data_IF_191449160259
#
_entry.id   IF_191449160259
#
_cell.length_a   1.000
_cell.length_b   1.000
_cell.length_c   1.000
_cell.angle_alpha   90.00
_cell.angle_beta   90.00
_cell.angle_gamma   90.00
#
_symmetry.space_group_name_H-M   'P 1'
#
loop_
_entity.id
_entity.type
_entity.pdbx_description
1 polymer ?
#
# COMPACT_ATOMS: atom_id res chain seq x y z
N UNK A 1 -8.07 -47.02 -27.71
CA UNK A 1 -9.05 -46.46 -28.48
C UNK A 1 -10.54 -45.79 -27.82
N UNK A 2 -9.99 -45.00 -28.01
CA UNK A 2 -9.83 -43.56 -29.30
C UNK A 2 -8.68 -42.89 -29.08
N UNK A 3 -7.72 -43.21 -30.33
CA UNK A 3 -7.23 -42.44 -30.89
C UNK A 3 -8.28 -41.29 -31.84
N UNK A 4 -7.64 -40.11 -32.05
CA UNK A 4 -8.70 -39.31 -32.20
C UNK A 4 -9.72 -38.27 -31.87
N UNK A 5 -8.89 -37.61 -31.13
CA UNK A 5 -9.85 -35.63 -31.18
C UNK A 5 -9.26 -34.69 -30.54
N UNK A 6 -7.99 -34.54 -30.76
CA UNK A 6 -7.74 -33.31 -30.95
C UNK A 6 -8.12 -32.54 -32.01
N UNK A 7 -9.66 -31.75 -32.13
CA UNK A 7 -8.75 -30.85 -33.26
C UNK A 7 -9.16 -29.33 -32.70
N UNK A 8 -7.75 -28.91 -32.76
CA UNK A 8 -7.98 -27.30 -33.34
C UNK A 8 -9.15 -26.66 -32.68
N UNK A 9 -9.39 -25.68 -31.56
CA UNK A 9 -9.60 -25.29 -30.82
C UNK A 9 -9.24 -23.83 -31.43
N UNK A 10 -10.09 -23.64 -32.31
CA UNK A 10 -9.76 -22.29 -33.14
C UNK A 10 -10.19 -20.93 -31.98
N UNK A 11 -9.75 -20.69 -31.22
CA UNK A 11 -9.77 -19.47 -30.38
C UNK A 11 -10.37 -17.91 -31.04
N UNK A 12 -10.12 -17.80 -32.42
CA UNK A 12 -11.00 -17.01 -33.24
C UNK A 12 -12.41 -16.97 -32.86
N UNK A 13 -12.77 -18.58 -33.05
CA UNK A 13 -14.13 -19.00 -33.11
C UNK A 13 -15.32 -19.00 -31.30
N UNK A 14 -16.68 -18.49 -32.00
CA UNK A 14 -17.26 -18.16 -30.81
C UNK A 14 -17.40 -19.68 -29.62
N UNK A 15 -17.24 -20.96 -30.17
CA UNK A 15 -17.37 -22.10 -28.98
C UNK A 15 -15.85 -22.23 -28.21
N UNK A 16 -14.84 -22.06 -29.37
CA UNK A 16 -13.37 -21.86 -29.09
C UNK A 16 -12.94 -20.91 -27.89
N UNK A 17 -13.89 -19.60 -27.67
CA UNK A 17 -13.87 -18.33 -26.81
C UNK A 17 -14.34 -19.16 -25.48
N UNK A 18 -15.30 -19.55 -25.82
CA UNK A 18 -16.38 -19.79 -24.61
C UNK A 18 -15.83 -20.68 -24.01
N UNK A 19 -15.05 -22.19 -24.05
CA UNK A 19 -14.53 -23.25 -23.42
C UNK A 19 -13.13 -22.51 -23.26
N UNK A 20 -12.29 -21.29 -23.33
CA UNK A 20 -11.19 -20.93 -22.77
C UNK A 20 -11.93 -20.08 -22.12
N UNK A 21 -12.90 -19.28 -21.69
CA UNK A 21 -13.57 -18.64 -20.99
C UNK A 21 -14.13 -19.44 -19.91
N UNK A 22 -14.66 -20.28 -20.01
CA UNK A 22 -14.89 -21.42 -18.93
C UNK A 22 -13.55 -22.35 -18.57
N UNK A 23 -12.55 -22.32 -18.96
CA UNK A 23 -11.46 -22.77 -18.26
C UNK A 23 -10.90 -21.89 -17.35
N UNK A 24 -10.56 -20.62 -18.19
CA UNK A 24 -9.60 -19.71 -17.69
C UNK A 24 -10.34 -18.73 -16.43
N UNK A 25 -12.01 -18.71 -16.24
CA UNK A 25 -12.59 -18.17 -15.47
C UNK A 25 -12.49 -18.26 -13.79
N UNK A 26 -12.68 -19.73 -13.86
CA UNK A 26 -12.94 -20.49 -12.44
C UNK A 26 -11.31 -20.00 -11.55
N UNK A 27 -10.18 -20.02 -12.67
CA UNK A 27 -8.73 -20.11 -12.14
C UNK A 27 -8.38 -18.77 -11.93
N UNK A 28 -8.84 -17.82 -12.79
CA UNK A 28 -8.87 -16.35 -12.89
C UNK A 28 -9.39 -15.19 -10.96
N UNK A 29 -10.47 -16.49 -10.69
CA UNK A 29 -11.35 -16.06 -9.61
C UNK A 29 -10.74 -16.89 -8.76
N UNK A 30 -10.04 -17.31 -8.20
CA UNK A 30 -8.95 -18.18 -7.27
C UNK A 30 -7.88 -17.00 -7.24
N UNK A 31 -7.26 -15.76 -7.83
CA UNK A 31 -6.24 -15.01 -7.50
C UNK A 31 -6.95 -13.72 -6.65
N UNK A 32 -5.78 -13.55 -5.68
CA UNK A 32 -6.16 -12.93 -4.99
C UNK A 32 -5.71 -11.47 -5.01
N UNK A 33 -6.56 -10.24 -5.02
CA UNK A 33 -6.40 -8.89 -5.44
C UNK A 33 -6.79 -8.92 -7.09
N UNK A 34 -7.75 -7.45 -6.68
CA UNK A 34 -8.59 -6.98 -7.32
C UNK A 34 -7.73 -6.69 -8.80
N UNK A 35 -6.83 -5.76 -8.60
CA UNK A 35 -5.78 -5.03 -9.45
C UNK A 35 -5.61 -6.28 -10.75
N UNK A 36 -5.18 -7.57 -9.62
CA UNK A 36 -4.54 -8.38 -10.92
C UNK A 36 -5.28 -9.56 -11.70
N UNK A 37 -6.47 -9.67 -10.60
CA UNK A 37 -7.57 -9.81 -11.66
C UNK A 37 -8.37 -9.18 -12.72
N UNK A 38 -8.22 -7.86 -12.34
CA UNK A 38 -8.62 -7.48 -13.56
C UNK A 38 -7.58 -7.23 -14.45
N UNK A 39 -6.45 -6.82 -14.44
CA UNK A 39 -5.22 -6.91 -15.32
C UNK A 39 -5.73 -8.47 -16.12
N UNK A 40 -5.37 -9.47 -15.68
CA UNK A 40 -5.63 -10.89 -16.03
C UNK A 40 -7.05 -10.96 -17.07
N UNK A 41 -8.22 -10.53 -16.52
CA UNK A 41 -9.36 -10.32 -17.35
C UNK A 41 -9.19 -9.31 -18.86
N UNK A 42 -8.31 -8.30 -18.72
CA UNK A 42 -8.28 -7.81 -19.61
C UNK A 42 -7.69 -7.83 -20.74
N UNK A 43 -6.59 -9.06 -20.21
CA UNK A 43 -5.21 -9.64 -21.25
C UNK A 43 -5.84 -10.58 -22.04
N UNK A 44 -7.17 -11.70 -21.51
CA UNK A 44 -7.76 -12.71 -21.57
C UNK A 44 -8.84 -11.60 -22.74
N UNK A 45 -9.14 -10.80 -22.39
CA UNK A 45 -10.34 -9.75 -23.49
C UNK A 45 -9.38 -9.58 -24.47
N UNK A 46 -8.22 -8.99 -24.51
CA UNK A 46 -7.92 -8.65 -25.96
C UNK A 46 -6.71 -10.07 -26.48
N UNK A 47 -6.75 -10.78 -25.95
CA UNK A 47 -6.05 -12.27 -26.80
C UNK A 47 -7.55 -13.08 -27.06
N UNK A 48 -8.75 -13.18 -26.70
CA UNK A 48 -9.84 -13.24 -27.51
C UNK A 48 -10.28 -12.11 -28.50
N UNK A 49 -9.93 -11.14 -28.58
CA UNK A 49 -10.00 -10.02 -29.22
C UNK A 49 -11.65 -9.40 -29.38
N UNK A 50 -11.97 -9.41 -27.43
CA UNK A 50 -13.29 -8.91 -27.51
C UNK A 50 -12.47 -7.44 -26.79
N UNK A 51 -13.22 -6.41 -27.99
CA UNK A 51 -13.07 -4.44 -27.11
C UNK A 51 -14.37 -4.20 -26.91
N UNK A 52 -15.45 -5.21 -26.30
CA UNK A 52 -16.56 -4.68 -25.89
C UNK A 52 -16.88 -4.99 -25.03
N UNK A 53 -16.63 -3.82 -23.60
CA UNK A 53 -17.06 -4.24 -21.95
C UNK A 53 -18.03 -4.98 -21.68
N UNK A 54 -19.51 -5.04 -22.51
CA UNK A 54 -20.65 -5.46 -22.48
C UNK A 54 -20.19 -7.07 -22.09
N UNK A 55 -19.75 -7.50 -23.35
CA UNK A 55 -19.54 -8.56 -24.06
C UNK A 55 -18.87 -9.32 -23.28
N UNK A 56 -17.14 -8.75 -22.49
CA UNK A 56 -16.60 -9.22 -21.10
C UNK A 56 -17.17 -9.64 -20.22
N UNK A 57 -18.37 -8.73 -20.03
CA UNK A 57 -18.74 -8.63 -18.64
C UNK A 57 -19.73 -10.16 -18.79
N UNK A 58 -20.98 -10.50 -20.14
CA UNK A 58 -21.70 -11.19 -19.87
C UNK A 58 -20.74 -12.33 -19.71
N UNK A 59 -19.45 -12.96 -20.47
CA UNK A 59 -18.53 -13.81 -20.46
C UNK A 59 -17.88 -14.15 -19.17
N UNK A 60 -16.96 -13.03 -18.10
CA UNK A 60 -16.94 -13.13 -17.32
C UNK A 60 -17.17 -11.94 -16.32
N UNK A 61 -17.87 -11.76 -15.72
CA UNK A 61 -18.89 -10.75 -14.91
C UNK A 61 -17.55 -10.34 -13.60
N UNK A 62 -17.98 -9.17 -14.38
CA UNK A 62 -16.68 -8.43 -12.31
C UNK A 62 -18.11 -8.47 -11.63
N UNK A 63 -17.39 -9.25 -10.98
CA UNK A 63 -17.80 -9.29 -9.19
C UNK A 63 -17.73 -8.30 -8.80
N UNK A 64 -19.06 -7.55 -9.27
CA UNK A 64 -19.04 -6.40 -7.55
C UNK A 64 -19.30 -6.62 -6.94
N UNK A 65 -18.86 -6.98 -5.64
CA UNK A 65 -18.83 -7.50 -4.51
C UNK A 65 -19.68 -7.14 -3.36
N UNK A 66 -20.57 -7.19 -3.72
CA UNK A 66 -22.14 -6.67 -2.68
C UNK A 66 -21.89 -7.64 -1.74
N UNK A 67 -21.23 -7.34 -0.87
CA UNK A 67 -20.99 -8.51 0.48
C UNK A 67 -21.82 -8.24 1.15
N UNK A 68 -22.87 -8.72 1.51
CA UNK A 68 -23.69 -9.06 2.35
C UNK A 68 -23.13 -10.19 3.23
N UNK A 69 -23.28 -9.99 4.32
CA UNK A 69 -22.52 -10.62 5.44
C UNK A 69 -22.54 -12.57 5.07
N UNK A 70 -21.69 -12.88 5.31
CA UNK A 70 -21.27 -14.07 5.86
C UNK A 70 -20.00 -14.25 7.04
N UNK A 71 -20.62 -14.68 8.18
CA UNK A 71 -19.63 -14.82 9.34
C UNK A 71 -18.74 -15.65 9.58
N UNK A 72 -17.52 -15.75 9.18
CA UNK A 72 -16.31 -16.33 9.60
C UNK A 72 -15.04 -15.62 9.76
N UNK A 73 -14.62 -15.18 10.61
CA UNK A 73 -12.94 -14.36 10.72
C UNK A 73 -13.56 -12.77 10.57
N UNK A 74 -14.27 -12.12 12.32
CA UNK A 74 -14.17 -11.14 12.51
C UNK A 74 -12.87 -10.75 12.96
N UNK A 75 -11.81 -10.51 12.46
CA UNK A 75 -11.03 -9.69 11.93
C UNK A 75 -11.23 -8.25 11.44
N UNK A 76 -11.39 -7.05 11.91
CA UNK A 76 -11.69 -5.95 11.10
C UNK A 76 -10.11 -5.84 10.36
N UNK A 77 -10.41 -5.81 8.77
CA UNK A 77 -9.44 -6.07 7.93
C UNK A 77 -9.03 -4.69 8.05
N UNK A 78 -7.64 -4.11 8.44
CA UNK A 78 -7.44 -3.23 9.60
C UNK A 78 -7.05 -2.51 7.75
N UNK A 79 -7.56 -1.20 7.89
CA UNK A 79 -7.40 -0.01 6.94
C UNK A 79 -5.24 0.22 6.94
N UNK A 80 -5.41 -0.55 5.34
CA UNK A 80 -4.00 0.15 4.85
C UNK A 80 -3.75 1.35 4.81
N UNK A 81 -3.23 2.01 6.16
CA UNK A 81 -2.81 3.57 6.26
C UNK A 81 -1.38 3.53 5.92
N UNK A 82 -0.93 4.96 4.94
CA UNK A 82 0.69 4.86 4.78
C UNK A 82 1.61 4.76 5.91
N UNK A 83 0.81 5.01 7.04
CA UNK A 83 1.73 5.45 8.28
C UNK A 83 1.64 3.78 8.42
N UNK A 84 0.96 2.90 8.78
CA UNK A 84 0.62 1.45 9.30
C UNK A 84 1.44 0.82 7.71
N UNK A 85 1.47 0.98 6.56
CA UNK A 85 2.05 0.34 5.69
C UNK A 85 4.40 0.68 5.52
N UNK A 86 4.26 1.63 6.34
CA UNK A 86 5.89 2.17 6.59
C UNK A 86 5.93 1.64 7.70
N UNK A 87 5.25 1.62 8.81
CA UNK A 87 5.39 0.41 10.49
C UNK A 87 5.92 -0.49 10.22
N UNK A 88 5.25 -0.97 9.41
CA UNK A 88 5.21 -2.85 8.61
C UNK A 88 6.35 -3.13 8.24
N UNK A 89 6.78 -2.21 7.22
CA UNK A 89 7.99 -2.39 6.11
C UNK A 89 9.34 -2.09 6.77
N UNK A 90 9.13 -0.66 8.69
CA UNK A 90 10.41 -0.81 9.37
C UNK A 90 10.48 -1.93 10.05
N UNK A 91 9.57 -2.53 10.58
CA UNK A 91 9.40 -3.55 11.78
C UNK A 91 10.31 -5.19 10.76
N UNK A 92 9.90 -4.94 9.62
CA UNK A 92 10.11 -6.49 8.82
C UNK A 92 11.74 -6.00 8.83
N UNK A 93 11.77 -5.36 7.83
CA UNK A 93 13.15 -4.27 7.83
C UNK A 93 13.72 -3.73 8.47
N UNK A 94 15.29 -3.82 9.48
CA UNK A 94 15.15 -2.78 10.02
C UNK A 94 15.92 -1.90 9.56
N UNK A 95 16.83 -2.04 8.84
CA UNK A 95 17.94 -1.68 8.12
C UNK A 95 17.44 -0.54 7.21
N UNK A 96 16.16 -0.75 6.83
CA UNK A 96 15.26 0.57 5.96
C UNK A 96 15.14 2.43 7.02
N UNK A 97 15.70 1.98 8.25
CA UNK A 97 15.74 3.16 9.18
C UNK A 97 16.94 4.38 8.88
N UNK A 98 17.62 3.44 8.07
CA UNK A 98 18.76 4.87 7.09
C UNK A 98 18.25 5.22 5.85
N UNK A 99 16.78 5.43 5.53
CA UNK A 99 16.44 6.10 4.48
C UNK A 99 15.44 7.04 5.31
N UNK A 100 15.24 7.24 6.65
CA UNK A 100 14.74 8.36 7.79
C UNK A 100 15.53 9.41 7.92
N UNK A 101 14.94 10.44 7.21
CA UNK A 101 15.94 11.65 7.78
C UNK A 101 15.14 12.29 9.40
N UNK A 102 16.09 13.23 10.20
CA UNK A 102 15.40 13.57 11.67
C UNK A 102 14.60 14.90 11.11
N UNK A 103 14.11 15.73 9.95
CA UNK A 103 13.97 16.37 9.65
C UNK A 103 12.84 15.99 8.91
N UNK A 104 12.18 14.77 8.72
CA UNK A 104 11.51 14.30 7.77
C UNK A 104 10.40 13.02 9.08
N UNK A 105 11.48 13.02 9.98
CA UNK A 105 10.41 12.38 11.03
C UNK A 105 9.62 13.25 12.02
N UNK A 106 10.03 14.64 12.13
CA UNK A 106 9.68 15.38 12.99
C UNK A 106 8.73 16.16 12.06
N UNK A 107 8.80 16.29 10.83
CA UNK A 107 7.74 16.82 9.68
C UNK A 107 5.96 15.65 10.40
N UNK A 108 6.52 14.79 10.58
CA UNK A 108 5.31 13.64 10.91
C UNK A 108 4.58 13.75 11.99
N UNK A 109 4.99 14.86 13.25
CA UNK A 109 4.94 14.91 14.57
C UNK A 109 3.07 15.17 14.87
N UNK A 110 2.43 15.73 14.11
CA UNK A 110 1.13 15.27 14.70
C UNK A 110 0.44 14.42 13.60
N UNK A 111 1.30 13.43 12.92
CA UNK A 111 0.65 12.51 12.28
C UNK A 111 -0.03 11.25 13.11
N UNK A 112 -1.21 10.83 12.91
CA UNK A 112 -1.42 9.59 13.75
C UNK A 112 -0.89 8.59 13.81
N UNK A 113 0.00 8.05 14.62
CA UNK A 113 1.22 7.42 14.67
C UNK A 113 2.66 7.19 14.92
N UNK A 114 2.62 8.31 14.82
CA UNK A 114 4.05 8.94 14.98
C UNK A 114 4.82 8.92 16.25
N UNK A 115 3.89 8.62 17.54
CA UNK A 115 4.77 8.30 18.92
C UNK A 115 5.31 6.96 18.39
N UNK A 116 4.55 5.83 17.72
CA UNK A 116 5.40 4.63 17.64
C UNK A 116 6.51 4.33 16.15
N UNK A 117 5.96 5.38 15.44
CA UNK A 117 6.95 5.37 14.31
C UNK A 117 8.59 5.91 14.69
N UNK A 118 8.17 6.83 15.64
CA UNK A 118 9.83 7.88 16.24
C UNK A 118 10.42 6.47 17.22
N UNK A 119 9.50 5.78 18.29
CA UNK A 119 10.15 4.47 19.46
C UNK A 119 10.83 3.57 18.15
N UNK A 120 10.05 3.50 17.19
CA UNK A 120 10.50 1.85 16.50
C UNK A 120 12.07 2.73 15.79
N UNK A 121 11.66 3.86 15.45
CA UNK A 121 13.06 4.21 14.52
C UNK A 121 14.31 4.88 15.51
N UNK A 122 13.85 4.99 16.38
CA UNK A 122 14.91 5.53 17.49
C UNK A 122 15.86 3.85 17.83
N UNK A 123 14.84 3.10 17.96
CA UNK A 123 15.06 1.77 18.65
C UNK A 123 16.24 0.94 17.29
N UNK A 124 15.67 1.07 16.28
CA UNK A 124 16.34 0.76 15.14
C UNK A 124 17.40 1.14 14.96
N UNK A 125 17.46 2.66 15.38
CA UNK A 125 19.13 3.24 15.00
C UNK A 125 19.78 2.73 16.01
N UNK A 126 19.73 2.72 17.39
CA UNK A 126 20.57 2.09 18.75
C UNK A 126 20.96 0.93 18.90
N UNK A 127 19.87 0.19 18.09
CA UNK A 127 20.59 -1.27 18.05
C UNK A 127 20.27 -1.96 16.84
N UNK A 128 21.67 -1.47 15.42
CA UNK A 128 22.10 -2.47 14.65
C UNK A 128 21.57 -3.82 14.42
N UNK A 129 20.91 -4.15 13.43
CA UNK A 129 20.64 -5.79 13.33
C UNK A 129 19.62 -6.45 14.21
N UNK A 130 18.96 -5.49 14.47
CA UNK A 130 18.15 -5.97 15.65
C UNK A 130 16.79 -6.45 14.74
N UNK A 131 16.15 -8.04 15.68
CA UNK A 131 15.42 -8.59 14.86
C UNK A 131 13.67 -8.13 15.13
N UNK A 132 12.96 -8.61 14.33
CA UNK A 132 11.35 -8.36 14.87
C UNK A 132 11.14 -8.89 16.33
N UNK A 133 11.30 -9.85 16.44
CA UNK A 133 11.28 -10.88 17.75
C UNK A 133 11.53 -10.13 18.79
N UNK A 134 12.83 -9.32 19.01
CA UNK A 134 13.33 -8.46 19.70
C UNK A 134 12.68 -7.48 20.09
N UNK A 135 12.31 -6.92 18.69
CA UNK A 135 11.29 -5.62 18.91
C UNK A 135 9.91 -5.71 19.39
N UNK A 136 9.58 -6.74 19.07
CA UNK A 136 8.51 -7.31 19.82
C UNK A 136 8.63 -7.65 21.33
N UNK A 137 9.32 -7.80 21.67
CA UNK A 137 9.97 -8.46 23.19
C UNK A 137 10.24 -7.38 23.76
N UNK A 138 10.48 -5.78 23.11
CA UNK A 138 10.66 -4.86 23.64
C UNK A 138 9.78 -4.17 23.76
N UNK A 139 8.21 -3.88 23.22
CA UNK A 139 7.35 -3.56 23.01
C UNK A 139 6.05 -4.24 23.95
N UNK A 140 6.51 -5.67 24.60
CA UNK A 140 5.76 -6.05 25.58
C UNK A 140 4.82 -5.49 26.02
N UNK A 141 4.95 -5.13 27.17
CA UNK A 141 3.90 -4.16 27.89
C UNK A 141 3.86 -2.44 27.44
N UNK A 142 3.81 -2.71 26.47
CA UNK A 142 3.43 -1.08 25.95
C UNK A 142 1.71 -1.08 25.08
N UNK A 143 1.31 -0.55 24.98
CA UNK A 143 -0.44 0.02 24.30
C UNK A 143 0.34 -0.33 22.84
N UNK A 144 1.27 -0.16 22.21
CA UNK A 144 1.92 -0.21 20.88
C UNK A 144 2.08 -2.22 20.48
N UNK A 145 2.47 -3.52 21.51
CA UNK A 145 2.31 -4.48 21.02
C UNK A 145 1.27 -5.07 20.47
N UNK A 146 0.37 -4.85 20.44
CA UNK A 146 -1.14 -5.48 19.83
C UNK A 146 -0.97 -4.95 18.35
N UNK A 147 -0.91 -3.94 17.96
CA UNK A 147 -0.49 -3.24 16.73
C UNK A 147 1.08 -3.69 15.70
N UNK A 148 1.91 -3.98 16.67
CA UNK A 148 3.13 -4.48 15.78
C UNK A 148 2.87 -5.58 15.89
N UNK A 149 2.40 -6.33 17.01
CA UNK A 149 2.16 -7.93 16.15
C UNK A 149 1.44 -8.04 14.81
N UNK A 150 0.28 -7.63 15.01
CA UNK A 150 -0.40 -7.88 13.56
C UNK A 150 0.27 -7.18 12.48
N UNK A 151 0.87 -5.67 12.60
CA UNK A 151 2.04 -5.21 11.41
C UNK A 151 2.93 -6.08 11.11
N UNK A 152 3.49 -6.76 11.89
CA UNK A 152 4.51 -7.98 11.83
C UNK A 152 4.22 -9.12 10.63
N UNK A 153 3.15 -9.59 11.75
CA UNK A 153 2.21 -10.40 10.10
C UNK A 153 2.18 -10.34 9.13
N UNK A 154 2.36 -9.17 8.29
CA UNK A 154 1.66 -8.38 7.14
C UNK A 154 2.51 -9.30 5.99
N UNK A 155 1.66 -9.84 4.80
CA UNK A 155 2.69 -10.31 3.92
C UNK A 155 2.34 -9.40 2.89
N UNK A 156 3.48 -8.51 2.48
CA UNK A 156 3.73 -7.37 1.28
C UNK A 156 4.00 -8.32 0.20
N UNK A 157 4.42 -9.39 -0.20
CA UNK A 157 4.41 -10.18 -1.42
C UNK A 157 5.61 -9.17 -2.45
N UNK A 158 6.54 -8.41 -1.51
CA UNK A 158 7.22 -7.39 -2.57
C UNK A 158 8.69 -8.46 -2.43
N UNK A 159 9.73 -8.06 -3.55
CA UNK A 159 11.03 -8.29 -3.41
C UNK A 159 11.92 -7.24 -2.79
N UNK A 160 13.15 -7.53 -2.00
CA UNK A 160 14.02 -6.44 -1.41
C UNK A 160 14.00 -5.16 -1.93
N UNK A 161 14.21 -4.90 -3.32
CA UNK A 161 13.84 -3.71 -4.49
C UNK A 161 12.68 -3.28 -4.28
N UNK A 162 11.62 -3.41 -4.62
CA UNK A 162 10.04 -3.26 -4.40
C UNK A 162 9.98 -2.66 -2.94
N UNK A 163 10.26 -3.80 -1.49
CA UNK A 163 10.09 -3.47 -0.58
C UNK A 163 10.97 -1.97 -0.33
N UNK A 164 11.83 -1.57 -0.69
CA UNK A 164 12.63 -0.66 -0.47
C UNK A 164 12.25 0.95 -0.99
N UNK A 165 11.63 0.56 -2.48
CA UNK A 165 10.68 1.38 -3.16
C UNK A 165 9.21 2.13 -2.67
N UNK A 166 8.79 0.91 -2.44
CA UNK A 166 7.59 0.77 -1.04
C UNK A 166 7.61 1.90 0.18
N UNK A 167 8.75 1.65 1.08
CA UNK A 167 8.92 2.31 2.04
C UNK A 167 8.95 3.79 1.63
N UNK A 168 10.16 4.09 0.71
CA UNK A 168 10.43 5.16 0.42
C UNK A 168 9.09 6.28 -0.42
N UNK A 169 8.66 5.51 -0.74
CA UNK A 169 7.41 6.13 -1.41
C UNK A 169 6.15 6.45 -0.55
N UNK A 170 6.15 5.89 0.06
CA UNK A 170 5.15 6.21 1.74
C UNK A 170 5.69 6.71 2.29
N UNK A 171 7.01 6.97 2.68
CA UNK A 171 7.29 7.72 3.81
C UNK A 171 7.79 9.29 3.09
N UNK A 172 7.94 9.42 2.34
CA UNK A 172 8.07 10.97 1.23
C UNK A 172 6.47 11.02 1.14
N UNK A 173 5.28 10.25 0.94
CA UNK A 173 3.81 10.54 0.79
C UNK A 173 3.67 11.09 1.86
N UNK A 174 3.44 10.62 3.09
CA UNK A 174 3.52 10.67 4.61
C UNK A 174 4.14 12.54 4.90
N UNK A 175 5.79 12.26 4.44
CA UNK A 175 6.12 13.92 4.25
C UNK A 175 5.88 15.19 3.65
N UNK A 176 5.22 14.66 2.37
CA UNK A 176 4.61 15.91 1.54
C UNK A 176 3.34 16.06 2.00
N UNK A 177 2.25 15.19 2.25
CA UNK A 177 0.96 15.44 2.97
C UNK A 177 1.16 16.07 4.32
N UNK A 178 2.60 15.97 5.42
CA UNK A 178 2.09 16.62 6.68
C UNK A 178 2.86 18.15 5.99
N UNK A 179 4.00 18.27 5.44
CA UNK A 179 3.78 19.47 4.86
C UNK A 179 2.93 20.51 4.71
N UNK A 180 2.62 19.87 3.52
CA UNK A 180 0.98 20.56 2.96
C UNK A 180 0.32 20.93 4.22
N UNK A 181 0.02 19.99 4.85
CA UNK A 181 -0.78 20.16 6.27
C UNK A 181 -0.38 21.44 7.15
N UNK A 182 0.85 21.43 7.10
CA UNK A 182 1.45 22.71 8.27
C UNK A 182 1.28 23.96 7.03
N UNK A 183 1.76 23.84 5.90
CA UNK A 183 1.78 25.49 5.31
C UNK A 183 -0.20 25.65 4.96
N UNK A 184 -0.89 24.30 5.06
CA UNK A 184 -2.15 25.02 5.24
C UNK A 184 -2.86 26.12 6.17
N UNK A 185 -2.12 25.31 7.50
CA UNK A 185 -2.79 25.97 8.48
C UNK A 185 -1.83 27.31 8.93
N UNK A 186 -0.53 27.32 8.08
CA UNK A 186 0.02 28.78 8.42
C UNK A 186 -0.17 29.60 7.28
N UNK A 187 -0.80 29.68 6.49
CA UNK A 187 -1.51 30.42 5.44
C UNK A 187 -3.04 30.32 6.18
N UNK A 188 -3.94 29.77 6.40
CA UNK A 188 -5.18 30.00 7.37
C UNK A 188 -4.53 31.02 8.59
N UNK A 189 -3.98 30.86 9.12
CA UNK A 189 -2.89 31.81 10.41
C UNK A 189 -2.69 33.05 9.65
N UNK A 190 -2.15 33.21 8.98
CA UNK A 190 -1.99 34.66 8.45
C UNK A 190 -3.01 35.49 7.97
N UNK A 191 -4.30 34.99 7.70
CA UNK A 191 -5.60 35.24 7.05
C UNK A 191 -6.11 36.11 8.32
N UNK A 192 -6.25 34.93 9.44
CA UNK A 192 -6.73 35.50 10.78
C UNK A 192 -6.38 36.23 11.35
N UNK A 193 -5.02 36.03 12.01
CA UNK A 193 -4.36 37.22 13.41
C UNK A 193 -3.07 37.00 12.72
N UNK A 194 -2.28 37.14 11.47
CA UNK A 194 -1.08 36.98 11.00
C UNK A 194 -0.12 36.34 11.77
N UNK A 195 0.90 35.79 10.77
CA UNK A 195 2.02 35.11 11.46
C UNK A 195 3.24 36.16 11.90
N UNK A 196 3.71 35.46 13.30
CA UNK A 196 5.04 36.11 13.69
C UNK A 196 5.97 35.61 12.61
N UNK A 197 7.38 36.23 12.80
CA UNK A 197 8.39 36.50 12.07
C UNK A 197 8.62 34.62 12.14
N UNK A 198 8.69 34.20 13.00
CA UNK A 198 9.06 32.53 13.24
C UNK A 198 8.36 31.74 12.55
N UNK A 199 7.01 32.08 12.43
CA UNK A 199 5.97 31.63 12.12
C UNK A 199 5.88 31.66 10.16
N UNK A 200 6.59 33.29 9.57
CA UNK A 200 7.19 32.94 8.52
C UNK A 200 8.09 32.79 7.92
N UNK A 201 9.34 32.52 8.64
CA UNK A 201 10.81 32.16 8.44
C UNK A 201 10.26 30.63 8.39
N UNK A 202 8.98 29.80 9.20
CA UNK A 202 9.36 28.22 8.85
C UNK A 202 7.89 27.94 7.85
N UNK A 203 7.25 29.33 7.22
CA UNK A 203 6.21 28.93 6.19
C UNK A 203 7.43 28.46 5.00
N UNK A 204 8.40 29.54 4.97
CA UNK A 204 9.18 30.11 3.86
C UNK A 204 10.02 28.53 3.65
N UNK A 205 10.48 28.16 4.86
CA UNK A 205 11.21 26.76 4.75
C UNK A 205 10.42 25.78 4.73
N UNK A 206 9.26 25.75 4.90
CA UNK A 206 8.32 24.31 4.30
C UNK A 206 7.79 24.56 2.96
N UNK A 207 7.84 25.86 2.24
CA UNK A 207 7.86 25.64 0.63
C UNK A 207 9.39 25.22 0.11
N UNK A 208 10.29 25.62 0.53
CA UNK A 208 11.57 25.01 -0.08
C UNK A 208 11.33 23.64 0.20
N UNK A 209 11.38 23.02 1.42
CA UNK A 209 11.20 21.79 1.68
C UNK A 209 10.39 20.60 0.60
N UNK A 210 9.28 21.38 0.83
CA UNK A 210 7.94 21.13 -0.29
C UNK A 210 8.56 20.60 -1.67
N UNK A 211 9.18 21.49 -2.37
CA UNK A 211 9.95 21.89 -3.58
C UNK A 211 10.95 20.65 -3.64
N UNK A 212 11.51 20.04 -2.85
CA UNK A 212 13.07 19.54 -2.63
C UNK A 212 12.30 17.93 -2.28
N UNK A 213 10.97 17.57 -2.01
CA UNK A 213 10.32 16.64 -1.59
C UNK A 213 9.70 16.25 -3.39
N UNK A 214 9.19 17.34 -3.87
CA UNK A 214 8.72 16.67 -5.05
C UNK A 214 9.86 16.77 -6.18
N UNK A 215 10.75 16.87 -6.29
CA UNK A 215 11.96 16.88 -7.33
C UNK A 215 12.93 15.19 -7.14
N UNK A 216 13.21 15.07 -5.81
CA UNK A 216 13.60 14.07 -5.43
C UNK A 216 13.04 12.46 -5.82
#
# INVERSE_FOLDING_TARGET
MFAHLNPQVDFSTKEGRGKLVALAAPLIRQIPGEALRLSLRNTLAQKLGIFDESQLESLIPKQVENHRATSADSQPKMKQTPMRVLISLLLQNTHLVNRITESGLMALRAEAGYDLLEKLTALCQTREGITIGQILEHFRDTEYYRALEILATWEHLLDDTEIINAFSQNYRRLNIQAIERDIEMLIAKERSEGLTEQERQLLVTLLTSKEEQKNS
#
